data_IF_670246164306
#
_entry.id   IF_670246164306
#
_cell.length_a   1.000
_cell.length_b   1.000
_cell.length_c   1.000
_cell.angle_alpha   90.00
_cell.angle_beta   90.00
_cell.angle_gamma   90.00
#
_symmetry.space_group_name_H-M   'P 1'
#
loop_
_entity.id
_entity.type
_entity.pdbx_description
1 polymer ?
#
# COMPACT_ATOMS: atom_id res chain seq x y z
N UNK A 1 -19.83 -21.05 -11.84
CA UNK A 1 -19.03 -20.19 -11.20
C UNK A 1 -18.74 -19.01 -11.49
N UNK A 2 -17.91 -18.07 -12.36
CA UNK A 2 -17.58 -17.34 -12.63
C UNK A 2 -18.72 -16.29 -12.72
N UNK A 3 -20.20 -16.01 -13.43
CA UNK A 3 -21.20 -15.49 -13.06
C UNK A 3 -21.28 -14.50 -11.50
N UNK A 4 -20.87 -15.75 -10.69
CA UNK A 4 -21.11 -15.50 -8.93
C UNK A 4 -20.13 -14.72 -8.63
N UNK A 5 -19.04 -14.91 -9.41
CA UNK A 5 -18.16 -14.61 -8.73
C UNK A 5 -18.06 -12.60 -9.39
N UNK A 6 -18.29 -12.64 -10.28
CA UNK A 6 -18.79 -11.50 -10.87
C UNK A 6 -19.58 -10.48 -10.29
N UNK A 7 -20.92 -11.57 -9.76
CA UNK A 7 -22.04 -10.51 -8.91
C UNK A 7 -21.40 -10.29 -7.94
N UNK A 8 -20.19 -10.87 -6.89
CA UNK A 8 -19.59 -10.79 -5.69
C UNK A 8 -18.94 -9.39 -6.05
N UNK A 9 -17.59 -9.28 -6.80
CA UNK A 9 -16.89 -8.44 -6.87
C UNK A 9 -17.47 -7.17 -7.60
N UNK A 10 -18.56 -7.21 -8.15
CA UNK A 10 -19.92 -6.13 -8.48
C UNK A 10 -19.63 -5.21 -7.07
N UNK A 11 -20.78 -6.21 -6.25
CA UNK A 11 -21.53 -5.74 -5.01
C UNK A 11 -19.96 -4.95 -4.26
N UNK A 12 -18.76 -5.70 -3.95
CA UNK A 12 -17.79 -4.98 -3.40
C UNK A 12 -17.46 -4.09 -4.23
N UNK A 13 -17.16 -3.54 -5.17
CA UNK A 13 -17.23 -2.29 -5.63
C UNK A 13 -17.98 -1.61 -5.39
N UNK A 14 -19.22 -1.51 -5.51
CA UNK A 14 -20.58 -0.26 -5.10
C UNK A 14 -20.54 0.03 -3.92
N UNK A 15 -20.24 -1.02 -2.67
CA UNK A 15 -19.69 -0.98 -1.15
C UNK A 15 -18.78 0.15 -1.18
N UNK A 16 -18.00 0.10 -1.83
CA UNK A 16 -16.60 0.75 -1.58
C UNK A 16 -16.92 1.78 -2.08
N UNK A 17 -17.72 2.47 -3.30
CA UNK A 17 -17.79 3.47 -3.60
C UNK A 17 -18.67 4.44 -3.04
N UNK A 18 -19.90 3.54 -2.12
CA UNK A 18 -20.84 4.19 -1.41
C UNK A 18 -19.93 4.69 -0.04
N UNK A 19 -19.12 3.99 0.52
CA UNK A 19 -18.60 4.08 1.70
C UNK A 19 -18.02 5.73 2.09
N UNK A 20 -18.01 6.08 2.78
CA UNK A 20 -17.97 7.60 3.35
C UNK A 20 -16.14 7.04 3.58
N UNK A 21 -15.58 8.16 2.95
CA UNK A 21 -13.88 8.27 3.20
C UNK A 21 -13.60 8.44 4.80
N UNK A 22 -13.31 7.94 5.60
CA UNK A 22 -13.14 8.16 7.23
C UNK A 22 -11.91 9.66 7.03
N UNK A 23 -12.01 10.83 7.28
CA UNK A 23 -11.18 11.71 7.71
C UNK A 23 -9.86 11.24 8.47
N UNK A 24 -8.50 11.37 8.45
CA UNK A 24 -7.51 10.59 8.94
C UNK A 24 -7.60 11.92 9.97
N UNK A 25 -8.14 11.91 11.56
CA UNK A 25 -7.76 12.72 12.38
C UNK A 25 -6.82 12.68 13.29
N UNK A 26 -5.57 13.20 13.50
CA UNK A 26 -4.63 13.16 14.19
C UNK A 26 -4.73 13.36 15.33
N UNK A 27 -5.69 12.41 16.31
CA UNK A 27 -5.19 12.80 17.90
C UNK A 27 -4.48 11.71 18.01
N UNK A 28 -3.43 11.78 19.25
CA UNK A 28 -2.58 11.86 20.44
C UNK A 28 -1.96 10.37 20.06
N UNK A 29 -1.10 10.47 20.88
CA UNK A 29 0.63 9.33 20.38
C UNK A 29 -0.20 8.13 20.44
N UNK A 30 -0.95 7.55 21.75
CA UNK A 30 -1.11 5.79 21.45
C UNK A 30 -2.13 5.79 20.53
N UNK A 31 -2.76 6.47 20.10
CA UNK A 31 -3.73 6.29 18.60
C UNK A 31 -2.89 6.32 17.37
N UNK A 32 -1.83 6.81 17.15
CA UNK A 32 -1.18 7.26 16.10
C UNK A 32 -0.37 5.83 15.83
N UNK A 33 0.08 5.10 17.01
CA UNK A 33 0.85 4.31 16.94
C UNK A 33 -0.23 3.06 16.43
N UNK A 34 -1.38 3.24 17.29
CA UNK A 34 -2.23 1.81 16.25
C UNK A 34 -2.48 1.69 15.24
N UNK A 35 -2.63 3.56 14.28
CA UNK A 35 -2.65 3.41 13.36
C UNK A 35 -1.45 3.14 12.24
N UNK A 36 -0.56 3.37 12.71
CA UNK A 36 0.73 2.63 12.32
C UNK A 36 0.77 1.11 12.15
N UNK A 37 0.75 0.45 13.11
CA UNK A 37 0.89 -1.15 12.89
C UNK A 37 -0.46 -1.66 11.98
N UNK A 38 -1.94 -0.48 12.24
CA UNK A 38 -2.77 -1.00 11.45
C UNK A 38 -2.02 -1.05 9.62
N UNK A 39 -1.75 0.04 9.44
CA UNK A 39 -1.27 0.17 7.98
C UNK A 39 -0.18 -0.77 7.54
N UNK A 40 0.62 -1.09 8.33
CA UNK A 40 1.60 -2.23 8.17
C UNK A 40 0.92 -3.41 8.24
N UNK A 41 0.12 -3.80 9.04
CA UNK A 41 -0.88 -4.99 8.66
C UNK A 41 -1.51 -4.83 7.26
N UNK A 42 -1.89 -4.18 6.65
CA UNK A 42 -2.71 -3.83 5.62
C UNK A 42 -1.67 -3.65 4.40
N UNK A 43 -0.64 -3.42 4.81
CA UNK A 43 0.55 -3.33 3.67
C UNK A 43 0.73 -4.90 3.19
N UNK A 44 1.60 -5.72 4.52
CA UNK A 44 1.64 -6.95 4.78
C UNK A 44 0.76 -7.52 3.87
N UNK A 45 -0.51 -7.22 4.03
CA UNK A 45 -1.85 -8.35 3.68
C UNK A 45 -2.27 -8.05 2.30
N UNK A 46 -2.26 -7.10 2.05
CA UNK A 46 -2.05 -6.57 0.10
C UNK A 46 -0.92 -7.54 -0.46
N UNK A 47 -0.07 -7.36 0.10
CA UNK A 47 1.07 -8.17 -0.61
C UNK A 47 1.11 -9.80 -0.46
N UNK A 48 0.45 -10.47 0.82
CA UNK A 48 0.39 -11.72 0.80
C UNK A 48 -1.13 -12.33 -0.07
N UNK A 49 -1.97 -11.34 -0.62
CA UNK A 49 -3.21 -11.52 -1.43
C UNK A 49 -2.82 -11.38 -2.56
N UNK A 50 -1.47 -10.05 -3.30
CA UNK A 50 -1.32 -10.53 -4.40
C UNK A 50 -0.68 -11.62 -5.15
N UNK A 51 0.37 -12.06 -4.26
CA UNK A 51 0.82 -13.13 -3.97
C UNK A 51 0.25 -13.85 -4.48
N UNK A 52 -0.66 -14.83 -3.15
CA UNK A 52 -1.39 -16.05 -3.44
C UNK A 52 -2.82 -15.94 -4.94
N UNK A 53 -3.12 -14.51 -5.28
CA UNK A 53 -3.90 -14.33 -6.18
C UNK A 53 -3.23 -14.87 -7.37
N UNK A 54 -2.27 -14.17 -7.61
CA UNK A 54 -0.93 -14.32 -9.07
C UNK A 54 -0.78 -15.77 -9.03
N UNK A 55 -0.46 -16.74 -7.84
CA UNK A 55 -0.01 -17.87 -7.61
C UNK A 55 -1.18 -18.53 -8.55
N UNK A 56 -2.54 -18.12 -8.11
CA UNK A 56 -3.40 -18.88 -8.38
C UNK A 56 -4.17 -19.13 -10.05
N UNK A 57 -3.85 -17.37 -10.17
CA UNK A 57 -4.34 -17.26 -12.15
C UNK A 57 -2.93 -18.19 -12.31
N UNK A 58 -1.82 -18.57 -11.96
CA UNK A 58 -0.78 -19.07 -12.86
C UNK A 58 -1.07 -21.02 -12.36
N UNK A 59 -1.47 -21.12 -11.82
CA UNK A 59 -1.70 -22.90 -10.97
C UNK A 59 -3.13 -23.24 -11.81
N UNK A 60 -4.09 -22.12 -12.11
CA UNK A 60 -5.36 -22.39 -13.17
C UNK A 60 -4.97 -22.79 -14.23
N UNK A 61 -3.68 -21.26 -14.96
CA UNK A 61 -3.10 -21.66 -16.43
C UNK A 61 -2.47 -23.00 -16.87
N UNK A 62 -1.47 -23.33 -15.09
CA UNK A 62 -0.70 -24.45 -15.99
C UNK A 62 -1.29 -25.57 -16.07
N UNK A 63 -2.23 -25.75 -15.24
CA UNK A 63 -3.52 -27.15 -14.82
C UNK A 63 -4.13 -27.33 -16.49
N UNK A 64 -4.59 -26.06 -17.02
CA UNK A 64 -5.27 -26.30 -18.24
C UNK A 64 -4.20 -26.30 -19.21
N UNK A 65 -3.30 -25.41 -19.36
CA UNK A 65 -2.29 -26.37 -20.40
C UNK A 65 -1.83 -27.36 -20.55
N UNK A 66 -1.49 -27.65 -19.42
CA UNK A 66 -0.81 -29.17 -19.27
C UNK A 66 -1.97 -30.37 -19.59
N UNK A 67 -3.39 -30.06 -19.43
CA UNK A 67 -4.36 -31.08 -19.42
C UNK A 67 -4.51 -30.85 -20.87
N UNK A 68 -4.91 -29.73 -21.47
CA UNK A 68 -4.46 -29.87 -23.25
C UNK A 68 -3.29 -30.16 -23.89
N UNK A 69 -2.38 -30.02 -23.63
CA UNK A 69 -0.95 -30.52 -23.80
C UNK A 69 -0.98 -32.05 -23.80
N UNK A 70 -1.56 -32.44 -22.52
CA UNK A 70 -1.58 -33.82 -22.55
C UNK A 70 -2.66 -34.58 -23.71
N UNK A 71 -3.66 -34.16 -23.66
CA UNK A 71 -4.55 -34.75 -24.64
C UNK A 71 -4.23 -34.48 -26.37
N UNK A 72 -3.89 -33.10 -26.41
CA UNK A 72 -3.29 -33.26 -28.16
C UNK A 72 -2.09 -34.18 -27.92
N UNK A 73 -1.49 -34.49 -27.29
CA UNK A 73 -0.46 -36.08 -27.83
C UNK A 73 -1.37 -37.32 -27.59
N UNK A 74 -2.31 -37.78 -27.41
CA UNK A 74 -3.32 -38.40 -27.55
C UNK A 74 -3.83 -38.51 -28.95
N UNK A 75 -4.24 -37.51 -29.35
CA UNK A 75 -4.34 -37.50 -31.36
C UNK A 75 -2.52 -37.71 -31.99
N UNK A 76 -2.60 -38.84 -32.72
CA UNK A 76 -1.65 -39.29 -33.67
C UNK A 76 -1.33 -38.94 -34.42
N UNK A 77 -1.13 -37.10 -34.65
CA UNK A 77 -1.78 -36.62 -36.14
C UNK A 77 -0.99 -35.46 -36.36
N UNK A 78 0.20 -35.48 -37.21
CA UNK A 78 0.42 -33.93 -37.91
C UNK A 78 -0.39 -32.95 -38.62
N UNK A 79 0.27 -31.71 -38.52
CA UNK A 79 -0.62 -30.94 -38.52
C UNK A 79 -1.38 -30.71 -40.08
N UNK A 80 -2.60 -30.87 -40.46
CA UNK A 80 -2.53 -31.22 -42.44
C UNK A 80 -2.14 -29.61 -42.98
N UNK A 81 -1.35 -29.70 -43.70
CA UNK A 81 -0.57 -28.53 -44.28
C UNK A 81 -1.43 -28.16 -45.67
N UNK A 82 -2.27 -27.29 -45.61
CA UNK A 82 -2.93 -27.02 -47.21
C UNK A 82 -1.99 -25.58 -48.08
N UNK A 83 -2.38 -25.80 -49.14
CA UNK A 83 -1.98 -24.14 -49.60
C UNK A 83 -2.19 -23.28 -49.24
N UNK A 84 -3.22 -22.90 -48.44
CA UNK A 84 -4.31 -21.86 -48.06
C UNK A 84 -3.34 -21.92 -46.28
N UNK A 85 -2.38 -22.74 -45.96
CA UNK A 85 -1.95 -22.79 -44.91
C UNK A 85 -2.55 -24.08 -43.85
N UNK A 86 -2.41 -23.95 -42.61
CA UNK A 86 -2.76 -25.24 -41.44
C UNK A 86 -3.89 -24.95 -41.21
N UNK A 87 -4.68 -26.25 -41.38
CA UNK A 87 -5.85 -26.60 -41.24
C UNK A 87 -6.80 -26.09 -39.94
N UNK A 88 -7.51 -24.98 -39.49
CA UNK A 88 -7.69 -24.99 -38.23
C UNK A 88 -8.10 -25.96 -37.25
N UNK A 89 -7.61 -25.64 -36.01
CA UNK A 89 -7.88 -27.14 -35.22
C UNK A 89 -9.47 -27.94 -35.04
N UNK A 90 -9.84 -28.44 -35.69
CA UNK A 90 -11.09 -29.35 -35.67
C UNK A 90 -11.02 -31.07 -35.43
N UNK A 91 -10.89 -31.68 -34.53
CA UNK A 91 -11.04 -32.61 -34.11
C UNK A 91 -11.94 -33.64 -33.92
N UNK A 92 -13.11 -32.81 -34.14
CA UNK A 92 -14.46 -33.69 -34.90
C UNK A 92 -14.43 -34.45 -36.17
N UNK A 93 -13.78 -33.86 -36.88
CA UNK A 93 -13.76 -33.97 -38.45
C UNK A 93 -13.03 -35.64 -38.35
N UNK A 94 -12.03 -35.81 -37.76
CA UNK A 94 -11.29 -37.03 -37.56
C UNK A 94 -12.27 -37.90 -36.16
N UNK A 95 -12.90 -37.61 -36.10
CA UNK A 95 -13.24 -38.58 -34.82
C UNK A 95 -13.73 -38.70 -33.76
N UNK A 96 -12.21 -37.77 -33.16
CA UNK A 96 -11.87 -37.60 -31.93
C UNK A 96 -13.30 -37.04 -30.94
N UNK A 97 -12.92 -37.52 -29.58
CA UNK A 97 -14.06 -37.12 -28.37
C UNK A 97 -14.61 -35.38 -28.51
N UNK A 98 -15.47 -34.79 -28.15
CA UNK A 98 -15.63 -33.32 -28.08
C UNK A 98 -15.14 -32.86 -27.16
N UNK A 99 -14.18 -33.47 -25.63
CA UNK A 99 -13.48 -33.06 -24.85
C UNK A 99 -12.08 -32.45 -25.67
N UNK A 100 -11.70 -32.85 -26.70
CA UNK A 100 -10.63 -32.29 -27.32
C UNK A 100 -10.79 -30.25 -27.65
N UNK A 101 -12.32 -30.75 -28.40
CA UNK A 101 -11.91 -29.06 -28.27
C UNK A 101 -12.68 -28.28 -27.22
N UNK A 102 -13.24 -28.84 -26.36
CA UNK A 102 -13.69 -28.10 -25.32
C UNK A 102 -12.12 -27.92 -24.72
N UNK A 103 -11.29 -28.96 -24.48
CA UNK A 103 -9.99 -28.59 -23.59
C UNK A 103 -8.86 -27.31 -24.34
N UNK A 104 -9.35 -27.38 -25.61
CA UNK A 104 -8.71 -26.65 -26.49
C UNK A 104 -9.37 -25.25 -26.29
N UNK A 105 -10.51 -24.91 -26.44
CA UNK A 105 -10.81 -23.46 -26.42
C UNK A 105 -10.71 -23.36 -24.91
N UNK A 106 -11.16 -23.82 -24.04
CA UNK A 106 -10.91 -23.39 -22.90
C UNK A 106 -9.36 -22.99 -22.33
N UNK A 107 -8.71 -23.96 -23.09
CA UNK A 107 -6.70 -23.08 -22.96
C UNK A 107 -6.87 -21.90 -23.26
N UNK A 108 -7.25 -21.74 -24.65
CA UNK A 108 -7.18 -20.16 -25.35
C UNK A 108 -7.97 -19.55 -25.06
N UNK A 109 -9.18 -19.76 -24.04
CA UNK A 109 -10.26 -18.44 -22.98
C UNK A 109 -9.24 -17.95 -22.03
N UNK A 110 -8.48 -19.35 -21.44
CA UNK A 110 -7.77 -18.70 -19.91
C UNK A 110 -6.51 -18.45 -20.51
N UNK A 111 -5.59 -18.06 -21.80
CA UNK A 111 -4.73 -16.94 -21.83
C UNK A 111 -5.29 -16.04 -21.69
N UNK A 112 -6.05 -14.89 -22.17
CA UNK A 112 -6.80 -14.11 -22.29
C UNK A 112 -7.46 -13.30 -21.19
N UNK A 113 -7.95 -14.54 -20.18
CA UNK A 113 -8.00 -14.27 -18.52
C UNK A 113 -6.94 -14.08 -17.45
N UNK A 114 -5.82 -15.19 -18.01
CA UNK A 114 -4.62 -15.07 -17.22
C UNK A 114 -3.88 -13.25 -17.64
N UNK A 115 -4.17 -13.16 -18.57
CA UNK A 115 -2.90 -11.47 -19.11
C UNK A 115 -3.76 -10.56 -18.14
N UNK A 116 -5.40 -10.36 -17.86
CA UNK A 116 -6.06 -9.67 -17.02
C UNK A 116 -6.04 -9.33 -15.98
N UNK A 117 -6.02 -11.37 -15.31
CA UNK A 117 -5.40 -11.31 -13.98
C UNK A 117 -3.80 -10.64 -13.65
N UNK A 118 -3.51 -10.46 -14.55
CA UNK A 118 -1.80 -9.33 -13.96
C UNK A 118 -2.38 -7.74 -13.74
N UNK A 119 -3.54 -7.55 -14.21
CA UNK A 119 -4.06 -5.85 -13.60
C UNK A 119 -4.29 -5.98 -11.91
N UNK A 120 -5.19 -6.90 -11.84
CA UNK A 120 -5.67 -7.06 -10.26
C UNK A 120 -4.05 -7.42 -9.05
N UNK A 121 -3.01 -7.61 -9.71
CA UNK A 121 -2.23 -7.71 -8.74
C UNK A 121 -1.04 -6.49 -8.69
N UNK A 122 -1.26 -5.89 -9.73
CA UNK A 122 -0.12 -4.53 -9.81
C UNK A 122 -1.31 -3.78 -9.12
N UNK A 123 -2.56 -3.93 -9.60
CA UNK A 123 -3.54 -2.72 -8.26
C UNK A 123 -3.00 -2.77 -6.74
N UNK A 124 -3.31 -4.17 -6.77
CA UNK A 124 -2.79 -4.82 -5.08
C UNK A 124 -1.58 -4.13 -4.54
N UNK A 125 -0.26 -4.52 -5.87
CA UNK A 125 1.09 -4.24 -5.34
C UNK A 125 0.61 -2.29 -5.12
N UNK A 126 0.42 -2.11 -6.03
CA UNK A 126 0.48 -0.19 -6.18
C UNK A 126 -0.27 0.11 -5.12
N UNK A 127 -1.06 -0.29 -4.56
CA UNK A 127 -1.79 0.05 -3.58
C UNK A 127 -0.70 -0.22 -1.91
N UNK A 128 -0.26 -1.01 -1.88
CA UNK A 128 1.14 -1.62 -1.31
C UNK A 128 1.61 -0.61 -0.80
N UNK A 129 2.56 -0.32 -2.02
CA UNK A 129 3.53 0.61 -2.21
C UNK A 129 3.08 2.08 -1.82
N UNK A 130 1.79 2.54 -2.13
CA UNK A 130 1.26 3.82 -1.20
C UNK A 130 1.44 3.69 0.10
N UNK A 131 1.01 2.82 0.79
CA UNK A 131 1.28 2.77 2.02
C UNK A 131 2.52 2.46 2.80
N UNK A 132 3.49 1.63 2.04
CA UNK A 132 4.53 2.02 2.47
C UNK A 132 5.39 3.27 2.17
N UNK A 133 4.70 4.07 1.42
CA UNK A 133 5.32 5.69 1.13
C UNK A 133 4.53 6.87 2.69
N UNK A 134 3.28 6.21 3.11
CA UNK A 134 2.72 6.63 4.24
C UNK A 134 3.71 6.48 5.40
N UNK A 135 3.84 5.41 5.75
CA UNK A 135 4.30 4.27 6.89
C UNK A 135 5.48 5.07 7.33
N UNK A 136 6.74 5.09 5.95
CA UNK A 136 8.11 6.21 6.00
C UNK A 136 7.75 7.76 6.16
N UNK A 137 6.80 7.79 5.39
CA UNK A 137 6.68 9.72 6.07
C UNK A 137 5.91 9.66 7.15
N UNK A 138 5.49 8.32 8.00
CA UNK A 138 4.79 9.06 9.61
C UNK A 138 6.39 8.44 10.17
N UNK A 139 7.36 7.91 10.29
CA UNK A 139 8.47 7.34 10.91
C UNK A 139 8.76 8.44 10.61
N UNK A 140 9.46 9.35 9.77
CA UNK A 140 10.23 10.51 9.62
C UNK A 140 9.68 11.92 10.36
N UNK A 141 8.14 11.74 10.27
CA UNK A 141 7.37 12.75 10.99
C UNK A 141 7.57 12.44 12.84
N UNK A 142 7.75 11.01 12.88
CA UNK A 142 7.86 10.79 14.30
C UNK A 142 9.27 10.76 14.90
N UNK A 143 10.35 10.68 13.99
CA UNK A 143 11.83 11.28 14.39
C UNK A 143 11.84 12.68 14.67
N UNK A 144 11.37 13.35 13.57
CA UNK A 144 11.85 15.35 13.86
C UNK A 144 10.49 15.74 14.99
N UNK A 145 9.76 14.72 15.39
CA UNK A 145 9.20 14.63 16.81
C UNK A 145 9.94 14.93 17.74
N UNK A 146 10.57 13.57 18.07
CA UNK A 146 11.27 13.42 19.31
C UNK A 146 12.11 14.08 19.15
N UNK A 147 13.59 14.46 17.92
CA UNK A 147 13.87 15.52 18.18
C UNK A 147 13.49 16.91 18.65
N UNK A 148 12.50 17.35 18.13
CA UNK A 148 11.79 18.73 18.72
C UNK A 148 11.52 18.75 19.89
N UNK A 149 10.81 17.24 20.42
CA UNK A 149 10.91 17.35 22.11
C UNK A 149 11.86 17.51 22.92
N UNK A 150 13.20 16.68 22.85
CA UNK A 150 14.10 16.34 23.43
C UNK A 150 15.00 18.26 22.95
N UNK A 151 14.66 18.99 22.19
CA UNK A 151 15.33 20.17 22.31
C UNK A 151 14.95 21.29 22.96
N UNK A 152 13.06 21.00 22.96
CA UNK A 152 12.25 21.81 23.90
C UNK A 152 12.63 21.28 24.99
N UNK A 153 13.04 19.95 25.80
CA UNK A 153 13.09 19.42 27.22
C UNK A 153 14.69 20.36 27.50
N UNK A 154 15.57 20.02 26.55
CA UNK A 154 16.94 20.43 26.77
C UNK A 154 17.08 21.99 27.36
N UNK A 155 16.52 22.80 26.03
CA UNK A 155 16.12 24.09 26.52
C UNK A 155 15.46 24.71 27.66
N UNK A 156 14.49 23.87 27.69
CA UNK A 156 13.87 23.86 29.45
C UNK A 156 14.60 23.72 30.68
N UNK A 157 15.53 23.02 30.47
CA UNK A 157 16.20 22.47 31.29
C UNK A 157 17.31 23.03 31.99
N UNK A 158 17.79 24.24 30.76
CA UNK A 158 19.10 24.84 31.37
C UNK A 158 18.17 26.15 31.23
N UNK A 159 16.89 26.28 30.68
CA UNK A 159 16.55 27.49 31.72
C UNK A 159 15.72 27.69 33.15
N UNK A 160 15.77 26.32 33.44
CA UNK A 160 15.87 26.28 34.79
C UNK A 160 17.04 26.33 35.82
N UNK A 161 17.89 25.95 35.16
CA UNK A 161 19.25 25.73 36.11
C UNK A 161 19.86 27.11 35.92
N UNK A 162 20.06 27.77 35.37
CA UNK A 162 19.52 29.49 35.03
C UNK A 162 18.93 29.99 36.04
N UNK A 163 17.72 30.11 36.00
CA UNK A 163 16.77 30.87 36.80
C UNK A 163 16.84 30.13 38.49
N UNK A 164 17.51 28.90 38.91
CA UNK A 164 17.89 28.40 40.06
C UNK A 164 19.08 29.02 40.86
N UNK A 165 19.95 29.17 39.54
CA UNK A 165 21.45 29.84 40.10
C UNK A 165 21.52 31.23 40.36
N UNK A 166 20.58 31.80 39.46
CA UNK A 166 20.18 33.42 40.08
C UNK A 166 19.40 33.78 40.99
N UNK A 167 18.54 32.72 41.07
CA UNK A 167 17.45 32.41 42.77
C UNK A 167 18.28 32.51 43.85
N UNK A 168 19.66 31.45 43.89
CA UNK A 168 20.32 31.04 45.03
C UNK A 168 21.08 32.08 45.28
N UNK A 169 21.59 33.18 44.94
CA UNK A 169 22.36 34.17 45.01
C UNK A 169 21.79 35.14 45.39
N UNK A 170 20.56 35.51 45.71
CA UNK A 170 19.70 36.43 45.75
C UNK A 170 19.51 36.48 47.64
N UNK A 171 19.20 35.27 47.64
CA UNK A 171 19.39 35.14 49.04
C UNK A 171 20.50 35.67 49.99
N UNK A 172 21.91 35.76 49.74
CA UNK A 172 23.23 35.53 50.24
C UNK A 172 23.76 37.11 49.83
N UNK A 173 22.94 37.84 49.36
CA UNK A 173 23.03 39.71 48.82
C UNK A 173 22.47 40.30 49.41
N UNK A 174 21.74 39.95 50.40
CA UNK A 174 20.96 40.72 51.60
C UNK A 174 21.53 41.30 53.17
N UNK A 175 22.95 40.41 52.38
CA UNK A 175 23.65 40.52 53.92
C UNK A 175 24.96 41.48 54.11
N UNK A 176 25.15 41.94 52.98
CA UNK A 176 26.32 43.11 52.70
C UNK A 176 26.64 44.37 51.74
N UNK A 177 26.28 45.40 52.09
CA UNK A 177 26.54 46.27 51.84
C UNK A 177 27.95 46.92 51.06
N UNK A 178 27.87 47.80 50.41
CA UNK A 178 28.83 48.51 49.22
C UNK A 178 29.90 48.14 48.44
N UNK A 179 29.49 48.63 47.17
CA UNK A 179 30.84 48.85 46.20
C UNK A 179 30.98 47.58 45.27
N UNK A 180 30.83 47.34 44.67
CA UNK A 180 31.20 47.22 43.06
C UNK A 180 30.05 46.68 42.18
N UNK A 181 29.75 47.16 40.82
CA UNK A 181 28.76 47.23 39.94
C UNK A 181 29.61 45.70 39.23
N UNK A 182 28.95 44.58 39.90
CA UNK A 182 29.24 43.77 38.47
C UNK A 182 27.62 43.11 38.75
N UNK A 183 26.92 44.01 37.43
CA UNK A 183 25.93 43.33 36.58
C UNK A 183 26.15 42.08 36.21
N UNK A 184 25.78 41.09 36.62
CA UNK A 184 25.57 39.90 36.65
C UNK A 184 24.81 39.71 35.36
N UNK A 185 25.03 39.91 33.89
CA UNK A 185 24.49 39.47 32.74
C UNK A 185 24.86 38.58 32.82
N UNK A 186 23.94 37.32 32.22
CA UNK A 186 24.35 36.27 31.84
C UNK A 186 25.50 36.30 30.95
N UNK A 187 26.61 35.47 30.82
CA UNK A 187 27.87 35.65 30.08
C UNK A 187 26.94 35.93 28.89
N UNK A 188 27.72 36.77 27.83
CA UNK A 188 27.84 36.68 26.55
C UNK A 188 27.14 35.54 26.02
N UNK A 189 28.45 34.70 25.79
CA UNK A 189 28.50 33.43 25.19
C UNK A 189 27.32 32.28 25.65
N UNK A 190 26.82 32.33 26.94
CA UNK A 190 25.35 31.36 27.48
C UNK A 190 24.71 32.01 26.89
N UNK A 191 24.23 33.89 27.00
CA UNK A 191 23.16 33.84 26.25
C UNK A 191 22.93 33.70 24.41
N UNK A 192 24.36 33.70 23.92
CA UNK A 192 24.40 33.22 21.76
C UNK A 192 24.14 31.89 22.20
N UNK A 193 24.55 30.61 23.36
CA UNK A 193 23.87 29.31 23.32
C UNK A 193 22.90 29.43 23.28
N UNK A 194 21.90 30.11 23.90
CA UNK A 194 20.48 29.47 24.42
C UNK A 194 19.84 30.26 22.78
N UNK A 195 20.21 31.17 22.74
CA UNK A 195 19.50 31.81 21.34
C UNK A 195 19.95 31.18 20.33
N UNK A 196 20.63 30.20 19.77
CA UNK A 196 21.05 29.38 18.95
C UNK A 196 20.18 28.27 19.41
N UNK A 197 20.19 27.96 20.08
CA UNK A 197 19.16 26.28 20.89
C UNK A 197 17.88 27.19 20.62
N UNK A 198 16.97 28.28 20.84
CA UNK A 198 16.25 28.49 20.03
C UNK A 198 15.59 28.96 18.79
N UNK A 199 16.55 29.02 18.48
CA UNK A 199 16.69 28.65 16.53
C UNK A 199 16.37 27.41 16.07
N UNK A 200 17.37 26.92 16.75
CA UNK A 200 17.10 25.21 16.41
C UNK A 200 15.70 24.58 16.44
N UNK A 201 15.70 25.19 17.61
CA UNK A 201 14.04 24.35 18.00
C UNK A 201 12.99 25.06 17.83
N UNK A 202 12.90 26.22 17.03
CA UNK A 202 11.98 27.20 15.51
C UNK A 202 11.98 26.20 14.81
N UNK A 203 13.73 26.00 14.10
CA UNK A 203 13.71 25.61 12.87
C UNK A 203 13.07 23.85 12.75
N UNK A 204 13.31 22.73 14.07
CA UNK A 204 13.14 22.16 13.76
C UNK A 204 11.38 21.68 14.08
N UNK A 205 10.42 22.75 15.06
CA UNK A 205 9.15 22.69 14.39
C UNK A 205 8.59 23.00 13.47
N UNK A 206 9.23 24.34 12.97
CA UNK A 206 8.94 24.50 11.21
C UNK A 206 8.76 23.19 10.27
N UNK A 207 9.97 22.07 10.69
CA UNK A 207 10.89 20.76 9.68
C UNK A 207 9.45 20.00 10.59
N UNK A 208 9.13 20.07 11.86
CA UNK A 208 8.14 18.81 11.88
C UNK A 208 6.57 19.48 11.61
N UNK A 209 6.51 20.42 11.33
CA UNK A 209 5.45 21.14 11.40
C UNK A 209 5.10 20.44 9.56
N UNK A 210 6.04 20.78 8.80
CA UNK A 210 5.59 20.13 7.15
C UNK A 210 5.99 18.43 7.08
N UNK A 211 6.44 17.95 8.08
CA UNK A 211 6.57 16.55 8.06
C UNK A 211 5.19 16.08 8.44
N UNK A 212 4.21 16.74 9.27
CA UNK A 212 2.91 16.29 9.24
C UNK A 212 2.16 16.36 8.22
N UNK A 213 1.98 18.16 6.97
CA UNK A 213 1.42 18.09 5.92
C UNK A 213 1.85 17.04 5.23
N UNK A 214 2.74 16.25 5.05
CA UNK A 214 2.90 14.99 4.03
C UNK A 214 2.55 14.28 4.36
N UNK A 215 2.60 13.89 5.79
CA UNK A 215 1.79 12.20 6.57
C UNK A 215 0.15 12.84 5.88
N UNK A 216 -0.21 13.88 6.37
CA UNK A 216 -1.59 14.05 5.82
C UNK A 216 -2.24 14.01 4.41
N UNK A 217 -1.04 14.67 3.49
CA UNK A 217 -1.17 14.50 1.95
C UNK A 217 -0.96 13.10 1.75
N UNK A 218 -0.48 12.53 2.25
CA UNK A 218 -0.22 10.94 2.16
C UNK A 218 -1.01 10.06 2.69
N UNK A 219 -1.73 10.14 3.85
CA UNK A 219 -2.59 9.43 4.20
C UNK A 219 -4.31 9.66 3.32
N UNK A 220 -4.03 11.02 2.78
CA UNK A 220 -5.84 11.24 2.22
C UNK A 220 -4.93 10.52 0.87
N UNK A 221 -3.89 10.32 0.00
CA UNK A 221 -4.14 9.35 -0.93
C UNK A 221 -4.14 8.06 -0.98
N UNK A 222 -3.37 7.58 0.03
CA UNK A 222 -3.37 6.06 0.46
C UNK A 222 -4.30 5.87 1.37
N UNK A 223 -5.67 6.20 1.51
CA UNK A 223 -6.54 6.06 2.02
C UNK A 223 -7.66 4.90 1.73
N UNK A 224 -8.03 3.68 2.29
CA UNK A 224 -8.54 2.54 2.42
C UNK A 224 -9.24 2.63 1.07
N UNK A 225 -10.14 3.45 0.77
CA UNK A 225 -11.17 4.03 0.00
C UNK A 225 -10.19 4.14 -2.11
N UNK A 226 -9.43 5.11 -1.01
CA UNK A 226 -8.84 5.28 -3.11
C UNK A 226 -8.02 4.28 -3.17
N UNK A 227 -7.40 3.34 -2.24
CA UNK A 227 -6.40 2.13 -2.47
C UNK A 227 -7.56 0.99 -2.85
N UNK A 228 -8.42 0.36 -2.83
CA UNK A 228 -9.35 -0.01 -2.85
C UNK A 228 -10.05 -0.28 -4.18
N UNK A 229 -10.44 1.18 -4.60
CA UNK A 229 -11.21 1.38 -5.52
C UNK A 229 -10.25 0.82 -6.73
N UNK A 230 -9.59 1.29 -7.07
CA UNK A 230 -8.45 0.26 -8.36
C UNK A 230 -8.77 -1.23 -8.32
N UNK A 231 -8.70 -1.68 -6.90
CA UNK A 231 -8.14 -3.09 -7.29
C UNK A 231 -9.79 -3.94 -7.33
N UNK A 232 -11.21 -3.60 -7.04
CA UNK A 232 -11.77 -3.98 -7.41
C UNK A 232 -12.53 -3.75 -8.09
N UNK A 233 -12.01 -2.94 -8.94
CA UNK A 233 -12.35 -2.49 -10.74
C UNK A 233 -11.64 -3.32 -11.26
N UNK A 234 -10.49 -3.60 -10.85
CA UNK A 234 -9.71 -4.93 -11.12
C UNK A 234 -10.04 -5.76 -11.63
N UNK A 235 -10.71 -6.35 -10.22
CA UNK A 235 -11.36 -7.67 -10.21
C UNK A 235 -12.69 -8.19 -10.79
N UNK A 236 -13.34 -6.60 -10.53
CA UNK A 236 -14.88 -7.06 -11.58
C UNK A 236 -14.09 -6.96 -13.51
N UNK A 237 -13.66 -6.09 -13.91
CA UNK A 237 -13.29 -6.43 -15.09
C UNK A 237 -12.10 -7.69 -15.13
N UNK A 238 -11.53 -8.28 -14.33
CA UNK A 238 -10.93 -9.69 -14.81
C UNK A 238 -12.15 -10.91 -14.94
N UNK A 239 -12.86 -10.64 -13.84
CA UNK A 239 -14.07 -11.48 -13.84
C UNK A 239 -15.53 -12.00 -15.07
N UNK A 240 -15.40 -10.64 -15.60
CA UNK A 240 -16.28 -9.89 -16.70
C UNK A 240 -15.64 -10.33 -17.94
N UNK A 241 -14.59 -10.95 -17.53
CA UNK A 241 -13.39 -11.00 -18.95
C UNK A 241 -13.54 -12.68 -18.97
N UNK A 242 -13.48 -13.51 -18.03
CA UNK A 242 -13.45 -14.83 -17.44
C UNK A 242 -14.66 -15.43 -17.76
N UNK A 243 -15.89 -14.44 -17.31
CA UNK A 243 -17.37 -14.97 -17.99
C UNK A 243 -17.07 -15.03 -19.33
N UNK A 244 -16.98 -13.59 -20.44
CA UNK A 244 -16.94 -13.56 -21.63
C UNK A 244 -16.05 -14.67 -21.63
N UNK A 245 -14.70 -15.06 -21.93
CA UNK A 245 -13.93 -15.98 -22.20
C UNK A 245 -14.71 -17.02 -22.39
N UNK A 246 -14.92 -17.65 -20.89
CA UNK A 246 -15.32 -18.91 -20.70
C UNK A 246 -17.05 -19.63 -21.40
N UNK A 247 -17.64 -18.80 -21.66
CA UNK A 247 -19.02 -18.66 -22.99
C UNK A 247 -18.95 -19.02 -24.07
N UNK A 248 -17.26 -18.59 -24.50
CA UNK A 248 -16.96 -19.15 -25.67
C UNK A 248 -16.97 -20.72 -25.46
N UNK A 249 -16.63 -21.26 -25.01
CA UNK A 249 -16.18 -22.51 -24.94
C UNK A 249 -17.15 -23.50 -24.98
N UNK A 250 -16.55 -24.43 -26.41
CA UNK A 250 -17.70 -25.21 -26.88
C UNK A 250 -18.13 -26.14 -25.94
N UNK A 251 -19.33 -26.07 -25.34
CA UNK A 251 -19.79 -27.46 -24.62
C UNK A 251 -20.75 -28.03 -25.40
N UNK A 252 -20.51 -29.35 -26.20
CA UNK A 252 -21.74 -30.08 -26.63
C UNK A 252 -22.04 -30.54 -25.33
N UNK A 253 -23.48 -29.70 -25.87
CA UNK A 253 -24.98 -30.41 -25.03
C UNK A 253 -25.53 -31.66 -25.58
N UNK A 254 -24.76 -32.40 -24.35
CA UNK A 254 -25.53 -34.09 -24.22
C UNK A 254 -26.79 -33.51 -23.96
N UNK A 255 -27.95 -33.58 -25.29
CA UNK A 255 -29.49 -33.17 -25.33
C UNK A 255 -29.65 -31.59 -24.93
#
# INVERSE_FOLDING_TARGET
MWKAVLKCHHRQFQAIMESKARSFIANGGSRRDSHLRATMELERELHAWSSRFGSWIKSQKSFIESLNGWLLRCLLQEPEVTPDGIVPFSPGRIGAPPIFVICNDWSQANGSVSETGTGVTNAMRSFASSLRELIEKQEEEQKQRRETEYLSEDLEKRLRILRMGSGGLRRDRDAMSDKTGVSIVASDDLKVDLDSMREKLKEGRARHKEAIKLVHSAASSSSLRSGLIPIFRALDNFTSEAVKAYEHVRIQNAR
#
